data_IF_849230126386
#
_entry.id   IF_849230126386
#
_cell.length_a   1.000
_cell.length_b   1.000
_cell.length_c   1.000
_cell.angle_alpha   90.00
_cell.angle_beta   90.00
_cell.angle_gamma   90.00
#
_symmetry.space_group_name_H-M   'P 1'
#
loop_
_entity.id
_entity.type
_entity.pdbx_description
1 polymer ?
#
# COMPACT_ATOMS: atom_id res chain seq x y z
N UNK A 1 -0.93 -35.12 40.78
CA UNK A 1 -0.90 -35.81 39.47
C UNK A 1 -1.65 -33.96 39.09
N UNK A 2 -1.10 -32.50 39.48
CA UNK A 2 -1.60 -31.08 39.36
C UNK A 2 -0.74 -30.49 38.01
N UNK A 3 0.62 -31.10 37.73
CA UNK A 3 1.41 -30.68 36.87
C UNK A 3 1.18 -30.65 35.47
N UNK A 4 0.29 -31.13 34.58
CA UNK A 4 -0.40 -31.24 33.01
C UNK A 4 -1.06 -30.47 32.56
N UNK A 5 -1.81 -29.56 34.09
CA UNK A 5 -2.91 -28.70 33.26
C UNK A 5 -1.94 -26.93 33.12
N UNK A 6 -0.91 -26.67 33.46
CA UNK A 6 -0.35 -25.76 33.40
C UNK A 6 0.63 -25.23 32.33
N UNK A 7 1.28 -26.77 32.01
CA UNK A 7 1.90 -27.09 30.31
C UNK A 7 0.74 -26.67 29.61
N UNK A 8 -0.58 -26.99 29.36
CA UNK A 8 -1.32 -26.93 28.18
C UNK A 8 -1.99 -25.49 27.78
N UNK A 9 -2.01 -24.55 28.82
CA UNK A 9 -2.46 -23.53 29.39
C UNK A 9 -1.60 -22.49 28.58
N UNK A 10 0.23 -22.68 28.75
CA UNK A 10 1.19 -22.08 28.27
C UNK A 10 0.92 -22.21 26.83
N UNK A 11 1.25 -23.55 26.37
CA UNK A 11 1.07 -23.65 24.90
C UNK A 11 -0.04 -23.11 23.98
N UNK A 12 -1.46 -22.72 24.33
CA UNK A 12 -2.00 -21.79 23.96
C UNK A 12 -2.31 -20.18 23.85
N UNK A 13 -1.45 -19.49 25.17
CA UNK A 13 -1.25 -18.39 24.97
C UNK A 13 0.14 -18.28 23.78
N UNK A 14 0.54 -19.43 23.91
CA UNK A 14 1.80 -18.98 23.04
C UNK A 14 1.55 -18.98 21.44
N UNK A 15 0.23 -19.83 21.35
CA UNK A 15 -0.45 -20.52 19.79
C UNK A 15 -1.30 -18.76 19.47
N UNK A 16 -1.79 -18.47 20.28
CA UNK A 16 -2.71 -17.37 20.39
C UNK A 16 -1.67 -15.75 19.86
N UNK A 17 -0.45 -15.70 20.75
CA UNK A 17 0.45 -14.58 20.45
C UNK A 17 1.31 -14.86 19.21
N UNK A 18 1.26 -15.54 18.96
CA UNK A 18 1.57 -16.30 17.61
C UNK A 18 0.78 -15.94 16.12
N UNK A 19 -0.57 -15.78 16.25
CA UNK A 19 -1.38 -15.85 15.50
C UNK A 19 -1.97 -13.86 15.15
N UNK A 20 -1.57 -13.22 16.46
CA UNK A 20 -2.03 -11.55 16.48
C UNK A 20 -0.70 -11.01 15.74
N UNK A 21 0.70 -11.37 15.97
CA UNK A 21 1.67 -10.96 15.21
C UNK A 21 1.63 -11.00 13.47
N UNK A 22 0.57 -10.37 13.22
CA UNK A 22 0.55 -10.15 11.91
C UNK A 22 2.08 -9.38 12.01
N UNK A 23 3.04 -9.59 11.40
CA UNK A 23 3.97 -8.69 11.02
C UNK A 23 3.82 -7.84 10.07
N UNK A 24 3.65 -5.94 10.29
CA UNK A 24 3.93 -5.72 9.12
C UNK A 24 4.89 -6.19 7.86
N UNK A 25 4.73 -6.00 6.86
CA UNK A 25 5.86 -6.64 5.86
C UNK A 25 5.89 -5.15 4.73
N UNK A 26 7.11 -5.41 4.72
CA UNK A 26 8.05 -3.87 3.92
C UNK A 26 7.53 -4.10 2.50
N UNK A 27 7.38 -3.03 1.53
CA UNK A 27 6.64 -3.09 0.47
C UNK A 27 7.95 -2.57 -0.23
N UNK A 28 8.33 -2.45 -1.10
CA UNK A 28 8.83 -1.03 -2.09
C UNK A 28 8.62 -1.95 -3.87
N UNK A 29 8.10 -0.67 -4.92
CA UNK A 29 7.75 -0.87 -5.95
C UNK A 29 8.26 0.06 -6.76
N UNK A 30 8.46 -0.21 -7.95
CA UNK A 30 9.14 0.29 -8.88
C UNK A 30 8.40 0.00 -10.03
N UNK A 31 7.91 1.76 -10.93
CA UNK A 31 7.08 1.33 -11.77
C UNK A 31 7.33 2.54 -12.99
N UNK A 32 7.33 2.13 -14.44
CA UNK A 32 7.40 2.99 -15.12
C UNK A 32 6.43 3.32 -16.31
N UNK A 33 6.38 4.42 -17.00
CA UNK A 33 5.13 4.74 -17.95
C UNK A 33 5.22 6.13 -18.43
N UNK A 34 3.87 6.37 -18.12
CA UNK A 34 3.58 8.04 -19.23
C UNK A 34 2.90 8.62 -18.26
N UNK A 35 2.38 10.41 -18.04
CA UNK A 35 2.05 10.91 -17.27
C UNK A 35 0.79 12.01 -18.33
N UNK A 36 -0.28 11.76 -18.43
CA UNK A 36 -1.07 12.40 -19.21
C UNK A 36 -1.80 13.91 -18.49
N UNK A 37 -1.89 14.77 -18.92
CA UNK A 37 -2.24 16.47 -18.04
C UNK A 37 -3.98 15.84 -18.29
N UNK A 38 -4.65 16.10 -17.47
CA UNK A 38 -6.44 16.16 -17.80
C UNK A 38 -7.20 17.26 -17.18
N UNK A 39 -6.42 18.54 -17.48
CA UNK A 39 -7.40 19.48 -16.93
C UNK A 39 -6.57 19.97 -15.75
N UNK A 40 -7.22 20.36 -14.71
CA UNK A 40 -6.85 20.45 -13.31
C UNK A 40 -6.25 19.04 -12.64
N UNK A 41 -5.91 17.74 -13.13
CA UNK A 41 -5.24 16.67 -12.68
C UNK A 41 -4.27 16.20 -13.79
N UNK A 42 -4.00 14.96 -13.46
CA UNK A 42 -3.54 14.11 -14.34
C UNK A 42 -3.68 12.87 -14.11
N UNK A 43 -3.17 11.88 -14.90
CA UNK A 43 -3.20 10.42 -14.94
C UNK A 43 -2.30 9.54 -15.16
N UNK A 44 -1.65 8.94 -14.33
CA UNK A 44 -0.35 8.34 -14.44
C UNK A 44 -0.46 6.98 -14.87
N UNK A 45 0.03 5.97 -15.94
CA UNK A 45 -0.34 5.08 -16.44
C UNK A 45 1.12 4.37 -16.08
N UNK A 46 1.59 3.30 -15.23
CA UNK A 46 2.75 2.88 -15.22
C UNK A 46 2.27 0.99 -15.03
N UNK A 47 3.90 0.70 -15.51
CA UNK A 47 4.00 -0.58 -15.78
C UNK A 47 5.12 -1.19 -14.37
N UNK A 48 4.80 -2.17 -13.43
CA UNK A 48 6.12 -2.33 -12.67
C UNK A 48 7.18 -3.19 -12.80
N UNK A 49 8.08 -2.38 -12.73
CA UNK A 49 9.55 -3.42 -13.29
C UNK A 49 10.54 -3.64 -11.83
N UNK A 50 9.90 -3.59 -10.90
CA UNK A 50 10.56 -4.22 -9.61
C UNK A 50 9.45 -4.01 -8.56
N UNK A 51 9.46 -5.34 -7.66
CA UNK A 51 8.96 -5.40 -6.57
C UNK A 51 9.58 -6.48 -5.48
N UNK A 52 9.93 -5.50 -4.22
CA UNK A 52 10.40 -6.20 -2.98
C UNK A 52 9.15 -6.67 -2.05
N UNK A 53 8.98 -7.46 -1.42
CA UNK A 53 8.54 -7.54 -0.31
C UNK A 53 6.92 -7.86 -0.85
N UNK A 54 5.89 -7.08 0.17
CA UNK A 54 4.09 -7.39 -0.03
C UNK A 54 3.77 -8.48 0.10
N UNK A 55 2.26 -8.66 -0.08
CA UNK A 55 1.86 -10.29 -0.17
C UNK A 55 1.58 -10.64 -1.38
N UNK A 56 1.38 -9.84 -2.50
CA UNK A 56 1.84 -10.83 -3.90
C UNK A 56 1.95 -10.20 -4.57
N UNK A 57 2.17 -10.61 -5.98
CA UNK A 57 2.83 -9.66 -7.50
C UNK A 57 1.57 -8.51 -7.98
N UNK A 58 2.74 -7.49 -8.29
CA UNK A 58 1.53 -6.31 -8.91
C UNK A 58 2.40 -6.32 -10.01
N UNK A 59 1.56 -5.72 -10.86
CA UNK A 59 2.32 -5.24 -12.39
C UNK A 59 1.88 -4.51 -12.89
N UNK A 60 0.77 -3.16 -12.83
CA UNK A 60 0.34 -2.26 -13.60
C UNK A 60 0.08 -0.92 -11.88
N UNK A 61 0.36 0.07 -12.25
CA UNK A 61 -0.39 1.09 -11.62
C UNK A 61 -0.89 2.11 -12.64
N UNK A 62 -1.77 2.53 -11.96
CA UNK A 62 -2.79 3.93 -12.33
C UNK A 62 -2.92 4.99 -11.13
N UNK A 63 -2.09 6.01 -11.38
CA UNK A 63 -2.39 7.51 -9.95
C UNK A 63 -3.38 8.32 -10.90
N UNK A 64 -4.57 8.93 -10.04
CA UNK A 64 -5.05 9.99 -10.93
C UNK A 64 -4.60 11.03 -9.25
N UNK A 65 -3.74 12.40 -9.93
CA UNK A 65 -3.85 13.09 -8.89
C UNK A 65 -4.32 14.52 -9.71
N UNK A 66 -4.88 15.41 -8.36
CA UNK A 66 -5.56 16.39 -8.35
C UNK A 66 -4.54 17.29 -8.33
N UNK A 67 -4.29 18.21 -9.01
CA UNK A 67 -3.46 19.85 -8.98
C UNK A 67 -3.96 20.79 -8.68
N UNK A 68 -5.55 20.88 -8.39
CA UNK A 68 -6.25 22.49 -7.96
C UNK A 68 -5.58 23.35 -7.07
N UNK A 69 -4.67 22.74 -6.23
CA UNK A 69 -4.43 23.39 -4.95
C UNK A 69 -2.89 23.63 -5.42
N UNK A 70 -2.22 22.96 -6.72
CA UNK A 70 -0.74 23.43 -6.82
C UNK A 70 -1.36 24.42 -7.93
N UNK A 71 -1.95 25.10 -8.35
CA UNK A 71 -2.65 25.91 -9.32
C UNK A 71 -2.74 27.53 -9.37
N UNK A 72 -1.89 28.25 -8.68
CA UNK A 72 -1.67 29.96 -8.48
C UNK A 72 -0.15 29.66 -8.22
N UNK A 73 1.08 29.18 -8.82
CA UNK A 73 2.10 29.46 -9.24
C UNK A 73 2.49 29.87 -7.67
N UNK A 74 2.29 28.88 -6.83
CA UNK A 74 3.29 29.08 -5.29
C UNK A 74 3.20 27.19 -5.17
N UNK A 75 4.07 26.99 -5.25
CA UNK A 75 5.02 25.47 -5.00
C UNK A 75 4.70 25.39 -3.40
N UNK A 76 3.64 25.70 -2.71
CA UNK A 76 3.36 25.00 -1.47
C UNK A 76 2.36 24.50 -1.27
N UNK A 77 1.77 23.94 -2.74
CA UNK A 77 0.21 23.56 -2.40
C UNK A 77 0.78 21.74 -1.70
N UNK A 78 -0.35 21.07 -0.83
CA UNK A 78 -0.19 20.08 -0.46
C UNK A 78 -0.97 19.69 -2.08
N UNK A 79 -0.56 18.58 -3.39
CA UNK A 79 -1.42 17.85 -4.03
C UNK A 79 -1.78 16.44 -3.36
N UNK A 80 -2.92 16.43 -3.45
CA UNK A 80 -3.25 15.18 -3.22
C UNK A 80 -3.92 13.84 -4.32
N UNK A 81 -3.57 12.82 -4.48
CA UNK A 81 -3.94 11.66 -5.63
C UNK A 81 -4.69 10.63 -4.94
N UNK A 82 -5.26 9.60 -5.94
CA UNK A 82 -5.03 8.59 -5.74
C UNK A 82 -4.46 7.78 -6.27
N UNK A 83 -3.86 5.95 -5.83
CA UNK A 83 -3.23 4.87 -6.86
C UNK A 83 -3.65 3.82 -6.53
N UNK A 84 -4.01 2.93 -8.18
CA UNK A 84 -4.15 1.49 -7.52
C UNK A 84 -2.86 0.77 -8.30
N UNK A 85 -2.91 -0.18 -7.52
CA UNK A 85 -1.15 -1.13 -8.11
C UNK A 85 -2.37 -2.29 -8.34
N UNK A 86 -2.20 -3.23 -9.44
CA UNK A 86 -3.16 -4.46 -9.87
C UNK A 86 -2.05 -5.23 -10.15
N UNK A 87 -2.36 -6.67 -10.03
CA UNK A 87 -2.04 -7.94 -10.70
C UNK A 87 -2.21 -9.15 -9.95
N UNK A 88 -1.52 -10.10 -10.56
CA UNK A 88 -2.05 -11.05 -10.00
C UNK A 88 -1.65 -11.73 -7.93
N UNK A 89 -1.74 -10.55 -7.23
CA UNK A 89 -1.89 -10.72 -6.10
C UNK A 89 -3.15 -10.08 -6.03
N UNK A 90 -3.90 -9.57 -6.69
CA UNK A 90 -5.13 -8.83 -6.88
C UNK A 90 -4.79 -7.29 -6.44
N UNK A 91 -5.53 -6.09 -5.98
CA UNK A 91 -5.23 -4.97 -5.95
C UNK A 91 -4.77 -4.52 -4.93
N UNK A 92 -4.35 -3.51 -5.06
CA UNK A 92 -3.59 -2.09 -3.31
C UNK A 92 -3.80 -1.04 -3.80
N UNK A 93 -4.77 -0.52 -3.28
CA UNK A 93 -5.37 0.68 -3.32
C UNK A 93 -4.75 2.08 -2.21
N UNK A 94 -4.58 3.05 -2.56
CA UNK A 94 -4.12 4.30 -1.96
C UNK A 94 -4.28 5.56 -1.91
N UNK A 95 -4.14 6.25 -1.09
CA UNK A 95 -4.10 7.77 -1.10
C UNK A 95 -2.96 8.76 -1.37
N UNK A 96 -2.33 9.06 -1.43
CA UNK A 96 -1.18 10.29 -2.29
C UNK A 96 -1.35 11.43 -1.84
N UNK A 97 -0.13 11.91 -0.79
CA UNK A 97 -0.24 13.41 -0.54
C UNK A 97 1.34 13.65 -0.61
N UNK A 98 0.96 14.68 -1.93
CA UNK A 98 2.39 15.41 -2.43
C UNK A 98 2.89 16.34 -0.99
N UNK A 99 4.31 16.28 -0.71
CA UNK A 99 4.70 17.27 -0.02
C UNK A 99 5.82 18.01 -0.64
N UNK A 100 6.27 17.50 -2.08
CA UNK A 100 7.42 18.55 -2.94
C UNK A 100 7.65 17.78 -4.00
N UNK A 101 7.48 19.23 -4.59
CA UNK A 101 7.96 19.29 -6.18
C UNK A 101 8.70 20.08 -6.08
N UNK A 102 9.95 19.56 -7.11
CA UNK A 102 10.82 20.24 -7.97
C UNK A 102 10.96 20.42 -9.48
N UNK A 103 11.13 21.06 -9.87
CA UNK A 103 11.19 21.89 -11.39
C UNK A 103 12.62 21.75 -11.44
N UNK A 104 12.73 21.58 -12.98
CA UNK A 104 14.38 21.36 -13.70
C UNK A 104 14.23 22.59 -14.73
N UNK A 105 12.53 22.46 -15.20
CA UNK A 105 12.30 23.60 -16.79
C UNK A 105 11.01 22.68 -17.20
N UNK A 106 10.36 22.98 -18.40
CA UNK A 106 9.83 22.30 -19.11
C UNK A 106 10.48 22.12 -20.79
N UNK A 107 11.36 21.95 -20.75
CA UNK A 107 11.86 21.83 -22.03
C UNK A 107 11.99 20.23 -22.43
N UNK A 108 12.02 19.45 -23.41
CA UNK A 108 12.39 18.32 -23.65
C UNK A 108 13.77 17.76 -23.15
N UNK A 109 13.82 16.68 -22.34
CA UNK A 109 14.77 16.32 -21.43
C UNK A 109 14.97 16.55 -20.22
N UNK A 110 14.18 17.82 -19.59
CA UNK A 110 14.17 18.03 -18.19
C UNK A 110 13.42 16.89 -17.28
N UNK A 111 13.99 16.77 -16.52
CA UNK A 111 13.54 16.08 -15.50
C UNK A 111 12.96 16.87 -14.09
N UNK A 112 11.59 16.62 -13.74
CA UNK A 112 11.13 17.19 -12.46
C UNK A 112 10.72 16.19 -11.73
N UNK A 113 10.66 16.50 -10.47
CA UNK A 113 10.98 15.41 -9.41
C UNK A 113 9.62 15.77 -8.37
N UNK A 114 8.57 15.05 -8.23
CA UNK A 114 7.86 14.87 -7.12
C UNK A 114 8.12 13.83 -5.87
N UNK A 115 7.55 13.69 -4.72
CA UNK A 115 7.54 12.72 -3.55
C UNK A 115 6.61 14.04 -2.38
N UNK A 116 6.39 12.59 -1.50
CA UNK A 116 5.29 12.41 -0.22
C UNK A 116 4.93 10.99 0.02
N UNK A 117 4.07 11.45 1.21
CA UNK A 117 3.64 10.12 1.59
C UNK A 117 2.36 9.29 0.97
N UNK A 118 2.22 7.88 1.29
CA UNK A 118 1.31 7.22 0.63
C UNK A 118 0.36 6.55 1.88
N UNK A 119 -0.92 5.99 1.98
CA UNK A 119 -1.35 5.16 2.67
C UNK A 119 -2.22 4.57 1.70
N UNK A 120 -1.63 3.38 2.69
CA UNK A 120 -3.26 2.03 1.73
C UNK A 120 -4.27 2.56 2.12
N UNK A 121 -5.22 2.28 1.53
CA UNK A 121 -6.65 2.40 2.03
C UNK A 121 -7.12 1.21 1.37
N UNK A 122 -7.29 0.10 0.96
CA UNK A 122 -7.50 -1.25 0.68
C UNK A 122 -6.61 -1.94 -0.08
N UNK A 123 -7.55 -3.00 -0.48
CA UNK A 123 -7.14 -4.07 -1.97
C UNK A 123 -8.02 -5.30 -2.19
N UNK A 124 -7.65 -6.06 -2.91
CA UNK A 124 -8.07 -7.15 -3.02
C UNK A 124 -7.32 -8.67 -3.00
N UNK A 125 -7.75 -9.69 -3.06
CA UNK A 125 -6.83 -10.93 -3.54
C UNK A 125 -5.69 -10.76 -2.06
N UNK A 126 -4.36 -11.54 -2.23
CA UNK A 126 -3.78 -11.50 -1.14
C UNK A 126 -3.47 -9.34 -0.28
N UNK A 127 -4.13 -8.46 -0.97
CA UNK A 127 -4.36 -6.96 -0.67
C UNK A 127 -5.34 -6.78 0.35
N UNK A 128 -6.43 -7.84 0.73
CA UNK A 128 -7.67 -7.53 0.85
C UNK A 128 -7.22 -7.09 2.19
N UNK A 129 -8.12 -5.78 2.69
CA UNK A 129 -8.19 -4.85 3.84
C UNK A 129 -6.88 -4.60 4.51
N UNK A 130 -5.78 -4.24 2.99
CA UNK A 130 -4.40 -4.44 3.64
C UNK A 130 -4.87 -2.86 4.34
N UNK A 131 -3.84 -2.66 5.24
CA UNK A 131 -3.49 -1.31 5.46
C UNK A 131 -2.02 -0.63 5.48
N UNK A 132 -1.69 0.38 5.31
CA UNK A 132 -0.08 0.51 5.43
C UNK A 132 0.20 2.16 4.66
N UNK A 133 1.49 2.60 5.28
CA UNK A 133 2.14 3.67 4.61
C UNK A 133 3.19 3.94 4.16
N UNK A 134 3.72 4.89 4.05
CA UNK A 134 4.98 4.94 3.49
C UNK A 134 5.47 6.11 2.77
N UNK A 135 6.60 6.21 2.20
CA UNK A 135 6.84 7.32 1.22
C UNK A 135 7.03 6.97 -0.40
N UNK A 136 6.48 7.76 -1.45
CA UNK A 136 7.07 7.79 -2.94
C UNK A 136 7.76 8.87 -3.26
N UNK A 137 8.43 8.90 -4.59
CA UNK A 137 9.02 9.34 -5.25
C UNK A 137 8.41 9.38 -6.41
N UNK A 138 8.21 10.05 -7.09
CA UNK A 138 8.02 10.18 -9.33
C UNK A 138 8.70 11.21 -9.88
N UNK A 139 9.64 10.65 -11.19
CA UNK A 139 10.45 11.90 -11.69
C UNK A 139 9.59 11.36 -12.87
N UNK A 140 9.57 12.62 -13.43
CA UNK A 140 8.61 13.03 -14.76
C UNK A 140 9.64 13.56 -15.45
N UNK A 141 9.98 12.87 -16.50
CA UNK A 141 10.41 13.38 -18.25
C UNK A 141 10.01 14.21 -19.10
N UNK A 142 10.65 15.05 -19.31
CA UNK A 142 9.44 16.43 -20.50
C UNK A 142 9.83 15.95 -21.77
N UNK A 143 9.26 14.98 -22.52
CA UNK A 143 9.32 14.61 -23.65
C UNK A 143 8.94 15.75 -24.82
N UNK A 144 8.24 17.09 -24.93
CA UNK A 144 7.68 17.95 -25.68
C UNK A 144 6.98 17.75 -26.37
N UNK A 145 6.25 16.34 -26.21
CA UNK A 145 4.90 16.58 -26.39
C UNK A 145 3.61 16.23 -25.00
N UNK A 146 2.39 15.93 -25.67
CA UNK A 146 1.18 15.90 -24.90
C UNK A 146 1.51 14.48 -23.80
N UNK A 147 2.32 13.49 -23.79
CA UNK A 147 2.66 12.60 -22.85
C UNK A 147 3.86 12.93 -22.06
N UNK A 148 4.22 12.58 -21.07
CA UNK A 148 5.35 12.42 -20.49
C UNK A 148 5.64 11.06 -20.29
N UNK A 149 7.21 10.61 -19.84
CA UNK A 149 7.48 9.62 -19.36
C UNK A 149 7.48 9.78 -17.47
N UNK A 150 7.22 8.82 -17.14
CA UNK A 150 7.15 8.91 -15.75
C UNK A 150 7.76 7.29 -14.76
N UNK A 151 8.37 7.63 -13.86
CA UNK A 151 9.02 6.78 -13.16
C UNK A 151 8.71 6.82 -11.66
N UNK A 152 8.11 6.23 -11.28
CA UNK A 152 8.01 5.96 -9.72
C UNK A 152 8.07 5.10 -8.56
N UNK A 153 9.00 5.03 -7.56
CA UNK A 153 9.51 4.73 -6.68
C UNK A 153 8.19 4.59 -5.41
N UNK A 154 7.82 3.68 -5.38
CA UNK A 154 7.06 3.83 -3.54
C UNK A 154 7.41 2.25 -2.23
N UNK A 155 7.70 2.85 -1.23
CA UNK A 155 8.08 2.10 -0.43
C UNK A 155 7.45 2.55 0.99
N UNK A 156 7.16 1.50 1.67
CA UNK A 156 6.72 1.44 3.06
C UNK A 156 6.77 -0.18 3.85
N UNK A 157 5.21 0.26 4.80
CA UNK A 157 5.18 -1.05 5.45
C UNK A 157 3.44 -1.00 5.17
N UNK A 158 3.27 -2.47 4.67
CA UNK A 158 1.96 -3.02 4.61
C UNK A 158 1.19 -3.98 5.51
N UNK A 159 0.61 -3.96 6.10
CA UNK A 159 -0.12 -5.10 7.12
C UNK A 159 -1.73 -5.54 6.34
N UNK A 160 -1.41 -7.13 6.78
CA UNK A 160 -2.92 -7.81 6.34
C UNK A 160 -3.57 -7.31 7.28
N UNK A 161 -5.03 -6.98 7.40
CA UNK A 161 -5.88 -7.24 8.50
C UNK A 161 -6.43 -8.22 8.68
N UNK A 162 -6.71 -9.09 10.27
CA UNK A 162 -7.02 -10.69 9.76
C UNK A 162 -8.56 -10.69 9.69
N UNK A 163 -9.11 -11.18 8.81
CA UNK A 163 -10.33 -11.30 8.37
C UNK A 163 -11.46 -11.48 9.58
N UNK A 164 -12.53 -10.97 9.78
CA UNK A 164 -13.45 -10.83 11.01
C UNK A 164 -13.58 -12.77 11.09
N UNK A 165 -13.79 -13.41 9.62
CA UNK A 165 -14.52 -14.70 9.95
C UNK A 165 -13.12 -15.81 10.91
N UNK A 166 -11.69 -15.28 10.63
CA UNK A 166 -10.66 -16.03 11.23
C UNK A 166 -10.72 -15.48 12.61
N UNK A 167 -11.12 -14.34 13.00
CA UNK A 167 -11.40 -14.20 14.46
C UNK A 167 -12.39 -14.46 15.15
N UNK A 168 -13.40 -14.50 14.29
CA UNK A 168 -14.96 -15.54 14.90
C UNK A 168 -14.89 -16.85 14.91
N UNK A 169 -13.88 -17.68 14.20
CA UNK A 169 -13.62 -19.12 13.95
C UNK A 169 -12.84 -19.42 15.16
N UNK A 170 -11.71 -18.51 15.53
CA UNK A 170 -10.90 -18.64 16.58
C UNK A 170 -11.57 -18.27 18.17
N UNK A 171 -12.55 -17.55 17.91
CA UNK A 171 -13.30 -17.38 19.11
C UNK A 171 -14.39 -18.50 19.17
N UNK A 172 -15.10 -19.25 18.50
CA UNK A 172 -15.76 -20.23 18.12
C UNK A 172 -15.09 -21.38 18.54
N UNK A 173 -13.81 -21.65 17.86
CA UNK A 173 -12.87 -22.98 18.69
C UNK A 173 -13.01 -22.96 20.06
N UNK A 174 -12.32 -21.82 20.76
CA UNK A 174 -12.17 -21.60 21.87
C UNK A 174 -13.21 -21.55 23.38
N UNK A 175 -14.67 -20.89 22.46
CA UNK A 175 -16.29 -21.29 23.14
C UNK A 175 -15.95 -23.14 23.41
N UNK A 176 -16.18 -23.84 22.12
CA UNK A 176 -16.29 -25.21 22.23
C UNK A 176 -14.76 -26.00 23.09
N UNK A 177 -14.29 -25.84 23.08
CA UNK A 177 -13.05 -25.98 23.68
C UNK A 177 -12.99 -26.02 25.42
N UNK A 178 -13.95 -24.58 25.76
CA UNK A 178 -14.62 -24.26 26.99
C UNK A 178 -15.45 -25.14 27.67
N UNK A 179 -16.64 -25.29 26.90
CA UNK A 179 -17.93 -26.38 26.53
C UNK A 179 -17.34 -27.49 27.05
N UNK A 180 -16.30 -28.35 25.92
CA UNK A 180 -15.82 -29.75 26.42
C UNK A 180 -15.38 -29.88 28.27
N UNK A 181 -14.62 -28.50 28.31
CA UNK A 181 -14.02 -29.08 29.74
C UNK A 181 -14.85 -28.97 30.68
N UNK A 182 -16.08 -27.73 30.62
CA UNK A 182 -17.08 -28.02 31.83
C UNK A 182 -17.73 -29.54 32.10
N UNK A 183 -17.76 -30.42 31.42
CA UNK A 183 -18.13 -31.67 31.33
C UNK A 183 -17.70 -32.66 31.76
N UNK A 184 -16.46 -32.49 31.49
CA UNK A 184 -15.42 -33.63 32.32
C UNK A 184 -14.69 -33.39 33.38
#
# INVERSE_FOLDING_TARGET
>A
MRKLTFFRISLLVCAVASALSVSAAPIELKSEGTFEPNGLGATITESVTSQTGGYGPLSSLVMNIDISDILLGVLSGTANGTGTYTGGGGTLTFELVFSSYQTSGQNPGDTDTAGGSWTATGGTGTYFNATGSGEFTTLFTHTGGATERTATTLSGEIQAVPEPATMAALGLGAAAMMRRRKRA
#
